data_IF_860448575974
#
_entry.id   IF_860448575974
#
_cell.length_a   1.000
_cell.length_b   1.000
_cell.length_c   1.000
_cell.angle_alpha   90.00
_cell.angle_beta   90.00
_cell.angle_gamma   90.00
#
_symmetry.space_group_name_H-M   'P 1'
#
loop_
_entity.id
_entity.type
_entity.pdbx_description
1 polymer ?
#
# COMPACT_ATOMS: atom_id res chain seq x y z
N UNK A 1 12.51 -22.10 25.60
CA UNK A 1 11.41 -20.57 24.80
C UNK A 1 12.31 -19.69 24.63
N UNK A 2 11.45 -19.55 23.08
CA UNK A 2 11.68 -18.32 22.72
C UNK A 2 11.31 -16.78 23.35
N UNK A 3 12.24 -16.02 24.07
CA UNK A 3 11.97 -14.87 24.66
C UNK A 3 11.05 -14.05 24.02
N UNK A 4 9.70 -13.76 24.80
CA UNK A 4 8.85 -12.99 23.89
C UNK A 4 9.63 -11.28 23.91
N UNK A 5 9.51 -10.96 22.65
CA UNK A 5 10.42 -9.51 22.23
C UNK A 5 9.14 -8.43 23.13
N UNK A 6 10.09 -8.12 24.00
CA UNK A 6 9.76 -6.68 24.84
C UNK A 6 9.00 -5.49 24.11
N UNK A 7 7.41 -5.19 24.76
CA UNK A 7 6.78 -4.16 24.28
C UNK A 7 7.17 -2.76 24.21
N UNK A 8 7.86 -1.88 23.70
CA UNK A 8 7.79 -0.19 23.87
C UNK A 8 6.77 0.12 25.08
N UNK A 9 6.79 1.11 25.72
CA UNK A 9 6.14 1.25 26.54
C UNK A 9 4.85 2.27 25.99
N UNK A 10 5.21 2.82 24.57
CA UNK A 10 3.61 2.92 23.84
C UNK A 10 2.82 1.91 23.53
N UNK A 11 3.41 0.60 23.38
CA UNK A 11 3.00 -0.80 22.69
C UNK A 11 2.18 -1.60 23.72
N UNK A 12 2.77 -1.31 24.84
CA UNK A 12 2.28 -1.69 26.60
C UNK A 12 0.76 -1.12 26.52
N UNK A 13 0.90 0.58 26.15
CA UNK A 13 -0.31 1.28 26.65
C UNK A 13 -1.31 0.76 25.48
N UNK A 14 -1.06 0.68 24.30
CA UNK A 14 -2.36 0.38 23.30
C UNK A 14 -2.55 -0.80 23.62
N UNK A 15 -1.89 -1.87 24.21
CA UNK A 15 -2.40 -2.93 24.29
C UNK A 15 -2.57 -3.46 25.67
N UNK A 16 -2.97 -2.18 26.94
CA UNK A 16 -3.77 -2.22 27.99
C UNK A 16 -4.95 -1.61 28.63
N UNK A 17 -4.80 -0.19 27.29
CA UNK A 17 -5.41 0.49 27.74
C UNK A 17 -6.90 0.43 28.37
N UNK A 18 -7.50 -0.44 27.83
CA UNK A 18 -9.06 -1.12 28.03
C UNK A 18 -9.12 -1.47 29.50
N UNK A 19 -8.43 -1.95 29.98
CA UNK A 19 -7.83 -2.18 31.36
C UNK A 19 -7.32 -1.38 32.33
N UNK A 20 -6.99 -0.07 32.04
CA UNK A 20 -6.93 0.93 33.12
C UNK A 20 -8.14 1.94 33.50
N UNK A 21 -8.08 2.33 34.61
CA UNK A 21 -9.41 3.32 35.05
C UNK A 21 -9.41 4.30 34.56
N UNK A 22 -7.96 5.16 34.20
CA UNK A 22 -7.97 6.47 33.84
C UNK A 22 -8.29 6.53 32.20
N UNK A 23 -8.84 5.29 31.44
CA UNK A 23 -9.60 4.74 30.31
C UNK A 23 -10.87 4.39 30.38
N UNK A 24 -11.54 4.34 31.76
CA UNK A 24 -12.83 3.55 31.99
C UNK A 24 -13.92 4.38 30.57
N UNK A 25 -13.86 5.59 30.86
CA UNK A 25 -15.00 6.14 29.93
C UNK A 25 -14.44 6.61 28.48
N UNK A 26 -13.67 5.87 28.42
CA UNK A 26 -13.09 5.91 26.78
C UNK A 26 -13.50 5.22 25.68
N UNK A 27 -14.63 5.85 24.71
CA UNK A 27 -15.12 5.10 23.58
C UNK A 27 -14.09 4.68 22.38
N UNK A 28 -12.92 5.10 22.15
CA UNK A 28 -11.91 4.52 21.05
C UNK A 28 -10.39 4.57 21.36
N UNK A 29 -9.59 4.22 20.71
CA UNK A 29 -8.22 4.06 20.51
C UNK A 29 -7.74 4.48 19.51
N UNK A 30 -6.92 5.74 19.54
CA UNK A 30 -6.62 5.91 17.72
C UNK A 30 -4.97 5.60 17.69
N UNK A 31 -4.30 4.48 16.86
CA UNK A 31 -2.20 4.60 17.03
C UNK A 31 -2.46 4.85 15.58
N UNK A 32 -1.77 6.30 15.34
CA UNK A 32 -0.73 6.34 13.90
C UNK A 32 0.52 6.64 14.26
N UNK A 33 0.51 6.97 13.15
CA UNK A 33 2.52 6.97 12.80
C UNK A 33 2.93 6.49 11.91
N UNK A 34 4.59 6.29 12.00
CA UNK A 34 5.20 5.27 11.44
C UNK A 34 5.07 4.16 11.09
N UNK A 35 5.56 3.67 9.60
CA UNK A 35 5.79 2.00 9.13
C UNK A 35 6.70 1.46 10.27
N UNK A 36 6.04 0.10 10.52
CA UNK A 36 7.24 -1.15 11.39
C UNK A 36 7.24 -0.25 12.48
N UNK A 37 6.35 0.53 13.34
CA UNK A 37 6.19 1.12 14.36
C UNK A 37 5.73 -0.12 15.70
N UNK A 38 4.90 -1.24 14.98
CA UNK A 38 4.58 -2.10 15.76
C UNK A 38 2.93 -2.14 16.37
N UNK A 39 2.56 -0.87 15.50
CA UNK A 39 0.90 -0.58 15.97
C UNK A 39 -0.04 -1.94 15.87
N UNK A 40 0.13 -2.40 14.74
CA UNK A 40 -0.81 -3.45 14.26
C UNK A 40 -1.07 -4.40 15.22
N UNK A 41 0.39 -5.32 15.92
CA UNK A 41 0.27 -6.13 16.55
C UNK A 41 -0.17 -5.83 17.92
N UNK A 42 0.31 -4.44 18.53
CA UNK A 42 0.17 -4.08 20.08
C UNK A 42 -1.82 -3.78 19.61
N UNK A 43 -1.90 -3.26 18.87
CA UNK A 43 -3.59 -3.32 18.57
C UNK A 43 -4.66 -4.40 18.72
N UNK A 44 -3.90 -5.08 17.40
CA UNK A 44 -4.95 -6.32 17.66
C UNK A 44 -4.36 -7.30 18.55
N UNK A 45 -3.17 -7.76 19.31
CA UNK A 45 -2.75 -8.72 20.44
C UNK A 45 -4.09 -8.09 21.43
N UNK A 46 -4.09 -6.44 22.02
CA UNK A 46 -5.43 -5.52 22.70
C UNK A 46 -6.47 -5.82 22.42
N UNK A 47 -7.35 -5.94 21.67
CA UNK A 47 -8.21 -5.66 21.08
C UNK A 47 -9.10 -7.52 21.06
N UNK A 48 -8.40 -8.27 20.79
CA UNK A 48 -8.70 -9.58 21.33
C UNK A 48 -8.61 -10.18 22.60
N UNK A 49 -7.57 -9.40 23.32
CA UNK A 49 -7.76 -9.76 25.28
C UNK A 49 -8.40 -9.10 25.32
N UNK A 50 -8.77 -7.60 25.09
CA UNK A 50 -10.07 -7.05 25.45
C UNK A 50 -11.62 -7.81 25.11
N UNK A 51 -11.41 -8.17 24.02
CA UNK A 51 -13.30 -9.17 23.62
C UNK A 51 -12.73 -10.09 24.40
N UNK A 52 -11.91 -10.85 24.46
CA UNK A 52 -12.25 -12.82 25.74
C UNK A 52 -12.20 -12.50 26.71
N UNK A 53 -11.89 -10.96 27.21
CA UNK A 53 -12.02 -11.02 28.86
C UNK A 53 -13.22 -9.97 29.34
N UNK A 54 -13.41 -9.34 28.42
CA UNK A 54 -14.90 -8.47 28.97
C UNK A 54 -16.31 -8.95 28.27
N UNK A 55 -15.98 -9.54 27.09
CA UNK A 55 -17.40 -10.61 26.43
C UNK A 55 -17.46 -12.03 26.65
N UNK A 56 -18.68 -12.37 26.18
CA UNK A 56 -18.50 -13.84 25.68
C UNK A 56 -19.91 -14.03 24.93
N UNK A 57 -19.67 -14.63 24.02
CA UNK A 57 -20.97 -15.07 22.99
C UNK A 57 -21.35 -13.38 22.03
N UNK A 58 -20.39 -12.74 21.58
CA UNK A 58 -20.42 -11.52 21.10
C UNK A 58 -20.09 -11.19 19.98
N UNK A 59 -20.42 -10.51 18.78
CA UNK A 59 -19.58 -10.41 17.59
C UNK A 59 -19.20 -9.05 17.24
N UNK A 60 -17.83 -9.26 16.64
CA UNK A 60 -17.04 -8.29 16.42
C UNK A 60 -16.80 -7.85 14.77
N UNK A 61 -16.00 -7.08 14.61
CA UNK A 61 -15.90 -6.34 13.39
C UNK A 61 -13.86 -6.55 13.32
N UNK A 62 -13.28 -6.59 12.33
CA UNK A 62 -12.04 -6.81 11.85
C UNK A 62 -11.97 -6.14 10.50
N UNK A 63 -11.77 -4.35 10.13
CA UNK A 63 -11.77 -4.05 9.13
C UNK A 63 -10.83 -3.58 8.80
N UNK A 64 -10.80 -3.91 7.26
CA UNK A 64 -9.40 -3.15 6.68
C UNK A 64 -9.94 -2.89 5.37
N UNK A 65 -8.48 -2.10 4.30
CA UNK A 65 -8.66 -1.85 3.02
C UNK A 65 -9.09 -2.94 2.28
N UNK A 66 -9.11 -4.50 2.15
CA UNK A 66 -9.48 -5.22 1.63
C UNK A 66 -9.14 -6.63 2.84
N UNK A 67 -10.02 -7.52 2.74
CA UNK A 67 -10.19 -9.05 3.88
C UNK A 67 -8.60 -9.61 3.28
N UNK A 68 -7.85 -9.63 2.50
CA UNK A 68 -6.37 -10.13 1.91
C UNK A 68 -5.60 -9.75 2.26
N UNK A 69 -5.59 -8.07 2.21
CA UNK A 69 -4.81 -6.83 3.21
C UNK A 69 -4.89 -7.70 4.58
N UNK A 70 -5.94 -7.76 5.32
CA UNK A 70 -6.65 -7.88 6.69
C UNK A 70 -6.01 -9.19 7.43
N UNK A 71 -5.83 -10.07 6.01
CA UNK A 71 -5.64 -11.28 6.94
C UNK A 71 -4.11 -10.92 6.60
N UNK A 72 -3.44 -10.84 5.68
CA UNK A 72 -1.56 -10.71 5.64
C UNK A 72 -1.17 -9.93 7.04
N UNK A 73 -1.87 -8.84 7.17
CA UNK A 73 -1.33 -7.86 7.97
C UNK A 73 -1.55 -7.91 9.36
N UNK A 74 -2.59 -7.80 9.84
CA UNK A 74 -3.01 -8.23 10.87
C UNK A 74 -3.60 -10.12 11.17
N UNK A 75 -3.93 -10.86 10.96
CA UNK A 75 -4.51 -12.00 11.49
C UNK A 75 -3.09 -13.26 11.30
N UNK A 76 -2.05 -13.13 10.34
CA UNK A 76 -0.76 -14.10 10.01
C UNK A 76 0.07 -13.16 11.11
N UNK A 77 -0.15 -12.12 11.88
CA UNK A 77 1.03 -11.65 13.01
C UNK A 77 0.01 -12.00 13.99
N UNK A 78 -0.63 -11.99 14.38
CA UNK A 78 -1.38 -11.95 15.72
C UNK A 78 -2.24 -13.19 16.27
N UNK A 79 -2.49 -14.20 14.99
CA UNK A 79 -3.07 -15.50 15.60
C UNK A 79 -1.85 -16.45 16.15
N UNK A 80 -0.44 -16.52 15.89
CA UNK A 80 0.28 -16.76 15.83
C UNK A 80 0.55 -16.59 17.45
N UNK A 81 0.36 -15.52 18.01
CA UNK A 81 0.74 -14.91 19.17
C UNK A 81 -0.43 -15.55 20.11
N UNK A 82 -1.79 -15.63 19.81
CA UNK A 82 -3.16 -15.78 20.40
C UNK A 82 -2.75 -17.37 20.43
N UNK A 83 -2.77 -18.37 19.88
CA UNK A 83 -2.56 -19.88 20.30
C UNK A 83 -1.30 -19.57 20.95
N UNK A 84 0.13 -19.29 20.83
CA UNK A 84 0.71 -19.28 21.96
C UNK A 84 0.06 -18.79 23.59
N UNK A 85 -0.59 -18.25 23.66
CA UNK A 85 -0.98 -17.65 24.43
C UNK A 85 -2.40 -18.30 25.21
N UNK A 86 -2.88 -19.33 24.49
CA UNK A 86 -3.99 -20.39 24.89
C UNK A 86 -5.20 -20.40 24.64
N UNK A 87 -5.31 -18.94 23.32
CA UNK A 87 -6.70 -19.18 22.60
C UNK A 87 -6.79 -20.05 21.68
N UNK A 88 -7.94 -20.68 21.17
CA UNK A 88 -7.88 -21.25 20.10
C UNK A 88 -9.16 -20.09 18.99
N UNK A 89 -8.15 -21.02 18.04
CA UNK A 89 -8.70 -19.50 16.80
C UNK A 89 -9.07 -20.54 15.97
N UNK A 90 -9.93 -20.71 15.13
CA UNK A 90 -10.52 -21.46 14.11
C UNK A 90 -10.78 -20.30 12.66
N UNK A 91 -10.67 -20.29 11.99
CA UNK A 91 -10.86 -19.23 10.92
C UNK A 91 -11.59 -19.78 9.91
N UNK A 92 -12.94 -19.29 9.78
CA UNK A 92 -13.90 -19.86 8.57
C UNK A 92 -13.36 -18.90 7.82
N UNK A 93 -12.51 -19.58 6.27
CA UNK A 93 -12.71 -18.68 5.59
C UNK A 93 -13.56 -18.00 4.73
N UNK A 94 -14.47 -19.23 3.55
CA UNK A 94 -15.05 -18.76 2.94
C UNK A 94 -16.27 -17.65 3.40
N UNK A 95 -16.48 -18.25 4.55
CA UNK A 95 -18.02 -16.96 5.88
C UNK A 95 -17.00 -16.10 6.06
N UNK A 96 -15.53 -15.66 5.76
CA UNK A 96 -14.88 -14.11 6.77
C UNK A 96 -15.01 -14.17 7.79
N UNK A 97 -15.53 -15.29 8.53
CA UNK A 97 -15.29 -15.26 10.02
C UNK A 97 -14.68 -16.10 10.68
N UNK A 98 -13.70 -15.58 11.84
CA UNK A 98 -12.72 -16.35 12.78
C UNK A 98 -13.44 -16.30 14.14
N UNK A 99 -13.60 -17.54 14.59
CA UNK A 99 -13.98 -17.59 16.02
C UNK A 99 -13.02 -18.03 17.29
N UNK A 100 -13.04 -17.01 18.04
CA UNK A 100 -11.58 -17.28 19.23
C UNK A 100 -12.37 -17.74 20.52
N UNK A 101 -11.73 -18.37 20.62
CA UNK A 101 -12.22 -19.51 22.23
C UNK A 101 -11.15 -19.14 23.64
N UNK A 102 -11.37 -18.82 24.49
CA UNK A 102 -10.84 -19.11 25.81
C UNK A 102 -10.94 -19.36 26.97
N UNK A 103 -10.83 -20.14 27.68
CA UNK A 103 -11.63 -20.62 29.14
C UNK A 103 -13.05 -20.56 29.36
N UNK A 104 -13.99 -20.86 28.52
CA UNK A 104 -15.52 -21.29 28.29
C UNK A 104 -15.57 -19.91 27.89
N UNK A 105 -15.01 -19.04 26.96
CA UNK A 105 -16.00 -17.97 26.68
C UNK A 105 -15.32 -18.10 24.92
N UNK A 106 -16.39 -17.89 24.06
CA UNK A 106 -16.60 -17.57 23.01
C UNK A 106 -16.82 -16.30 22.15
N UNK A 107 -16.17 -15.94 21.30
CA UNK A 107 -16.43 -14.61 20.26
C UNK A 107 -16.54 -14.55 19.27
N UNK A 108 -16.96 -14.38 18.23
CA UNK A 108 -17.03 -13.96 16.89
C UNK A 108 -16.68 -12.88 16.08
N UNK A 109 -15.54 -12.68 15.21
CA UNK A 109 -14.98 -11.71 14.53
C UNK A 109 -14.90 -11.84 13.39
N UNK A 110 -16.03 -10.65 12.52
CA UNK A 110 -16.33 -11.23 10.88
C UNK A 110 -15.32 -10.06 10.29
N UNK A 111 -14.50 -10.24 8.99
CA UNK A 111 -14.09 -9.72 8.42
C UNK A 111 -14.61 -9.04 7.45
N UNK A 112 -13.70 -8.01 7.10
CA UNK A 112 -14.70 -6.46 6.03
C UNK A 112 -13.62 -6.16 5.83
N UNK A 113 -14.08 -5.73 4.23
CA UNK A 113 -13.02 -5.04 3.49
C UNK A 113 -13.57 -3.80 2.80
N UNK A 114 -13.38 -2.52 3.30
CA UNK A 114 -13.67 -1.60 3.39
C UNK A 114 -12.95 -0.38 1.71
N UNK A 115 -13.04 -1.26 0.64
CA UNK A 115 -12.61 -0.26 -0.54
C UNK A 115 -13.01 0.80 -1.11
N UNK A 116 -14.49 0.59 -0.78
CA UNK A 116 -15.37 1.82 -1.26
C UNK A 116 -16.60 2.09 -0.89
N UNK A 117 -17.01 3.24 -1.17
CA UNK A 117 -18.26 3.66 -0.61
C UNK A 117 -19.67 2.51 -0.78
N UNK A 118 -19.41 1.46 -1.26
CA UNK A 118 -20.02 0.54 -1.55
C UNK A 118 -19.82 -0.62 -0.29
N UNK A 119 -19.30 -0.58 0.25
CA UNK A 119 -18.53 -1.77 1.04
C UNK A 119 -19.23 -0.94 2.32
N UNK A 120 -19.83 0.09 2.63
CA UNK A 120 -20.63 0.47 4.12
C UNK A 120 -21.99 -0.62 4.03
N UNK A 121 -22.58 -1.34 2.93
CA UNK A 121 -23.65 -2.37 3.02
C UNK A 121 -23.86 -3.46 3.45
N UNK A 122 -21.87 -3.62 4.07
CA UNK A 122 -21.79 -4.97 4.34
C UNK A 122 -22.08 -5.14 5.46
N UNK A 123 -21.48 -4.12 6.43
CA UNK A 123 -22.11 -4.17 7.85
C UNK A 123 -22.61 -3.86 7.78
N UNK A 124 -24.08 -3.80 7.50
CA UNK A 124 -25.86 -3.12 7.67
C UNK A 124 -26.04 -4.37 8.60
N UNK A 125 -27.29 -3.93 9.80
CA UNK A 125 -27.58 -4.81 10.06
C UNK A 125 -27.18 -5.53 11.28
N UNK A 126 -25.62 -5.63 11.20
CA UNK A 126 -25.28 -6.26 12.57
C UNK A 126 -25.20 -5.54 13.67
N UNK A 127 -24.81 -6.21 14.77
CA UNK A 127 -24.96 -5.61 16.45
C UNK A 127 -23.42 -6.21 16.95
N UNK A 128 -22.87 -5.56 16.99
CA UNK A 128 -21.12 -5.21 17.58
C UNK A 128 -20.77 -4.83 18.75
N UNK A 129 -19.99 -5.77 19.44
CA UNK A 129 -19.26 -5.24 20.72
C UNK A 129 -18.24 -4.64 20.47
N UNK A 130 -17.83 -4.48 19.34
CA UNK A 130 -16.11 -3.82 19.04
C UNK A 130 -15.99 -3.86 17.69
N UNK A 131 -15.30 -2.89 17.29
CA UNK A 131 -14.44 -3.11 15.97
C UNK A 131 -12.92 -2.80 16.17
N UNK A 132 -12.28 -3.20 15.41
CA UNK A 132 -10.95 -2.92 14.77
C UNK A 132 -10.59 -2.19 13.50
N UNK A 133 -10.00 -1.48 13.27
CA UNK A 133 -9.96 -0.91 11.95
C UNK A 133 -8.55 -1.00 11.70
N UNK A 134 -7.88 -1.65 11.13
CA UNK A 134 -6.42 -1.79 10.69
C UNK A 134 -6.32 -0.60 9.15
N UNK A 135 -5.41 0.16 8.95
CA UNK A 135 -5.53 0.99 7.96
C UNK A 135 -6.50 2.05 7.74
N UNK A 136 -6.94 2.43 9.13
CA UNK A 136 -8.54 3.27 8.51
C UNK A 136 -8.43 4.25 7.95
N UNK A 137 -7.53 4.82 7.77
CA UNK A 137 -7.09 6.38 6.70
C UNK A 137 -6.75 5.72 5.33
N UNK A 138 -7.21 4.45 4.91
CA UNK A 138 -7.25 4.15 3.37
C UNK A 138 -8.85 3.25 3.77
N UNK A 139 -9.51 3.72 4.33
CA UNK A 139 -11.27 3.05 3.78
C UNK A 139 -12.23 4.52 3.98
N UNK A 140 -13.18 4.44 3.14
CA UNK A 140 -14.27 5.40 2.76
C UNK A 140 -14.77 5.87 4.67
N UNK A 141 -14.81 6.89 4.51
CA UNK A 141 -15.83 7.56 5.81
C UNK A 141 -16.83 6.85 6.04
N UNK A 142 -17.74 6.77 4.92
CA UNK A 142 -19.23 5.97 5.19
C UNK A 142 -19.10 4.75 5.90
N UNK A 143 -18.09 3.83 5.20
CA UNK A 143 -17.71 2.21 5.76
C UNK A 143 -17.52 2.28 7.26
N UNK A 144 -16.49 3.48 7.37
CA UNK A 144 -16.07 3.57 9.17
C UNK A 144 -16.92 3.88 10.05
N UNK A 145 -17.80 5.36 9.37
CA UNK A 145 -18.94 5.21 10.32
C UNK A 145 -19.94 4.81 10.61
N UNK A 146 -20.70 3.53 9.45
CA UNK A 146 -21.18 2.52 9.18
C UNK A 146 -21.24 1.61 10.38
N UNK A 147 -19.36 1.13 10.63
CA UNK A 147 -19.11 0.28 11.09
C UNK A 147 -18.82 0.90 12.37
N UNK A 148 -19.12 1.64 12.64
CA UNK A 148 -18.94 2.46 14.30
C UNK A 148 -20.22 2.82 14.63
N UNK A 149 -21.53 2.85 13.95
CA UNK A 149 -22.64 2.84 14.26
C UNK A 149 -23.26 1.57 14.81
N UNK A 150 -22.40 0.05 14.35
CA UNK A 150 -22.80 -1.09 14.68
C UNK A 150 -22.62 -1.26 15.94
N UNK A 151 -21.82 -0.75 16.72
CA UNK A 151 -20.91 -0.71 17.91
C UNK A 151 -22.22 -0.21 19.22
N UNK A 152 -23.17 -1.18 19.35
CA UNK A 152 -24.24 -0.62 20.23
C UNK A 152 -24.53 -1.84 21.27
N UNK A 153 -23.49 -2.54 21.34
CA UNK A 153 -23.62 -3.13 22.89
C UNK A 153 -22.75 -2.20 23.68
N UNK A 154 -23.27 -2.66 25.12
CA UNK A 154 -22.94 -2.10 26.02
C UNK A 154 -21.00 -2.28 26.50
N UNK A 155 -20.44 -1.32 26.80
CA UNK A 155 -18.95 -1.47 26.79
C UNK A 155 -18.53 -1.48 25.62
N UNK A 156 -18.81 -1.50 24.46
CA UNK A 156 -18.25 -1.47 22.99
C UNK A 156 -17.30 -0.33 23.05
N UNK A 157 -16.38 -0.43 22.35
CA UNK A 157 -14.94 0.07 22.08
C UNK A 157 -14.81 0.34 20.52
N UNK A 158 -14.09 0.93 20.00
CA UNK A 158 -13.55 1.56 18.70
C UNK A 158 -11.89 1.33 18.67
N UNK A 159 -11.39 0.73 17.47
CA UNK A 159 -10.23 0.54 17.62
C UNK A 159 -9.43 1.02 16.09
N UNK A 160 -8.97 2.19 16.24
CA UNK A 160 -8.51 2.57 15.10
C UNK A 160 -6.61 2.49 14.65
N UNK A 161 -6.18 1.64 13.81
CA UNK A 161 -4.38 1.36 13.49
C UNK A 161 -4.29 2.67 11.84
N UNK A 162 -3.66 3.68 12.31
CA UNK A 162 -3.28 3.95 10.56
C UNK A 162 -2.10 4.32 10.63
N UNK A 163 -1.61 4.73 9.00
CA UNK A 163 -0.43 5.78 8.85
C UNK A 163 -1.15 6.99 8.33
N UNK A 164 -0.20 8.09 8.67
CA UNK A 164 -1.02 9.08 8.27
C UNK A 164 -0.53 9.96 6.83
N UNK A 165 -1.93 10.35 6.64
CA UNK A 165 -1.75 10.92 5.28
C UNK A 165 -2.26 12.57 5.16
N UNK A 166 -2.82 13.37 4.41
CA UNK A 166 -2.48 14.83 4.25
C UNK A 166 -3.34 15.84 5.29
N UNK A 167 -3.05 16.36 5.97
CA UNK A 167 -3.64 17.25 6.82
C UNK A 167 -5.23 17.80 6.81
N UNK A 168 -5.38 17.45 5.29
CA UNK A 168 -7.04 17.55 4.99
C UNK A 168 -7.85 16.41 5.06
N UNK A 169 -6.97 15.48 5.66
CA UNK A 169 -8.01 14.18 5.34
C UNK A 169 -9.00 14.09 6.07
N UNK A 170 -10.16 13.43 5.98
CA UNK A 170 -11.07 13.27 6.99
C UNK A 170 -10.82 13.07 8.41
N UNK A 171 -10.18 11.64 8.90
CA UNK A 171 -9.96 10.80 9.64
C UNK A 171 -9.39 11.44 10.57
N UNK A 172 -7.81 12.45 9.98
CA UNK A 172 -7.02 13.59 11.08
C UNK A 172 -8.19 14.39 11.38
N UNK A 173 -9.03 15.13 10.30
CA UNK A 173 -9.93 16.43 11.01
C UNK A 173 -10.76 15.98 12.11
N UNK A 174 -11.74 14.63 11.68
CA UNK A 174 -12.53 14.00 12.70
C UNK A 174 -12.58 13.71 13.71
N UNK A 175 -11.30 12.47 13.57
CA UNK A 175 -11.07 11.33 14.71
C UNK A 175 -9.48 12.09 15.64
N UNK A 176 -8.16 11.93 15.05
CA UNK A 176 -6.95 12.67 15.50
C UNK A 176 -7.08 14.03 16.06
N UNK A 177 -7.82 15.25 15.27
CA UNK A 177 -7.63 16.28 15.82
C UNK A 177 -8.98 16.66 17.01
N UNK A 178 -9.84 15.58 16.82
CA UNK A 178 -10.82 15.73 17.93
C UNK A 178 -10.57 14.41 18.81
N UNK A 179 -9.58 14.14 19.33
CA UNK A 179 -9.71 12.81 20.03
C UNK A 179 -9.87 13.18 21.45
N UNK A 180 -10.15 13.97 22.22
CA UNK A 180 -10.72 14.67 23.33
C UNK A 180 -12.03 14.71 23.44
N UNK A 181 -12.35 15.01 22.11
CA UNK A 181 -14.12 15.34 22.26
C UNK A 181 -15.01 14.03 21.58
N UNK A 182 -14.09 12.78 21.41
CA UNK A 182 -14.64 12.00 21.22
C UNK A 182 -14.38 11.02 22.11
N UNK A 183 -13.62 11.26 23.06
CA UNK A 183 -13.63 10.07 24.35
C UNK A 183 -12.16 9.16 23.57
N UNK A 184 -11.12 9.12 23.11
CA UNK A 184 -10.20 8.55 22.12
C UNK A 184 -9.19 8.60 22.25
N UNK A 185 -8.49 7.78 23.08
CA UNK A 185 -7.18 7.52 23.87
C UNK A 185 -6.04 7.58 22.51
N UNK A 186 -5.67 8.62 22.24
CA UNK A 186 -4.54 9.14 21.32
C UNK A 186 -3.41 9.02 21.25
N UNK A 187 -2.60 7.80 20.48
CA UNK A 187 -1.11 7.76 20.50
C UNK A 187 -0.36 7.36 19.28
N UNK A 188 0.29 8.26 19.07
CA UNK A 188 1.54 8.89 17.83
C UNK A 188 2.07 7.37 18.47
N UNK A 189 3.12 7.01 17.32
CA UNK A 189 4.01 5.95 17.11
C UNK A 189 4.82 6.30 15.98
N UNK A 190 6.37 6.05 16.74
CA UNK A 190 7.40 6.17 15.73
C UNK A 190 8.05 4.54 15.52
N UNK A 191 8.77 4.36 14.65
CA UNK A 191 10.26 3.39 14.13
C UNK A 191 10.49 3.01 15.55
N UNK A 192 11.02 4.24 16.32
CA UNK A 192 11.66 3.97 17.68
C UNK A 192 11.16 3.02 18.74
N UNK A 193 9.80 3.02 18.70
CA UNK A 193 8.87 2.44 19.49
C UNK A 193 8.61 0.84 19.00
N UNK A 194 9.36 0.59 18.15
CA UNK A 194 9.54 -1.14 17.73
C UNK A 194 10.75 -1.41 18.30
N UNK A 195 11.11 -2.00 19.57
CA UNK A 195 12.23 -2.75 20.57
C UNK A 195 12.67 -3.78 19.53
N UNK A 196 12.08 -4.63 18.55
CA UNK A 196 12.00 -5.71 17.31
C UNK A 196 12.84 -5.11 16.43
N UNK A 197 13.20 -3.68 15.90
CA UNK A 197 13.57 -3.22 15.23
C UNK A 197 15.01 -2.98 14.93
N UNK A 198 15.80 -3.63 14.24
CA UNK A 198 17.02 -3.36 14.26
C UNK A 198 17.59 -2.24 14.16
N UNK A 199 18.53 -1.33 14.56
CA UNK A 199 19.19 -0.25 13.80
C UNK A 199 20.04 -0.31 12.09
N UNK A 200 20.37 -1.46 11.62
CA UNK A 200 20.43 -1.83 10.28
C UNK A 200 19.12 -1.92 9.09
N UNK A 201 17.74 -2.19 10.35
CA UNK A 201 16.71 -2.55 9.48
C UNK A 201 15.68 -0.96 9.19
N UNK A 202 16.21 -0.53 10.56
CA UNK A 202 16.14 1.42 10.53
C UNK A 202 16.32 2.08 9.40
N UNK A 203 17.55 2.08 9.60
CA UNK A 203 18.42 2.79 8.45
C UNK A 203 18.16 2.39 7.35
N UNK A 204 17.84 0.98 6.84
CA UNK A 204 17.37 0.59 5.45
C UNK A 204 15.56 1.72 4.76
N UNK A 205 15.22 1.70 5.93
CA UNK A 205 13.74 2.35 5.80
C UNK A 205 14.00 3.77 5.71
N UNK A 206 14.99 4.57 6.74
CA UNK A 206 15.12 5.70 6.40
C UNK A 206 15.56 6.25 4.87
N UNK A 207 16.36 4.90 4.35
CA UNK A 207 17.17 5.74 2.94
C UNK A 207 16.48 5.34 2.08
N UNK A 208 15.37 4.49 2.27
CA UNK A 208 14.20 4.04 1.00
C UNK A 208 13.60 5.07 0.94
N UNK A 209 12.85 5.95 1.60
CA UNK A 209 11.78 7.40 1.87
C UNK A 209 12.38 8.33 1.50
N UNK A 210 11.55 9.61 0.79
CA UNK A 210 12.17 10.52 0.75
C UNK A 210 11.00 11.59 0.67
N UNK A 211 11.05 12.73 0.84
CA UNK A 211 10.01 13.79 0.84
C UNK A 211 9.12 13.47 1.60
N UNK A 212 7.67 13.96 1.03
CA UNK A 212 6.51 13.48 1.18
C UNK A 212 6.11 12.26 2.08
N UNK A 213 6.96 11.14 1.19
CA UNK A 213 7.02 9.49 1.94
C UNK A 213 7.69 9.39 2.93
N UNK A 214 8.64 10.28 3.00
CA UNK A 214 9.54 9.48 4.51
C UNK A 214 9.05 10.66 5.57
N UNK A 215 8.37 11.79 4.96
CA UNK A 215 7.92 12.36 6.36
C UNK A 215 6.30 11.89 6.80
N UNK A 216 5.67 11.35 6.30
CA UNK A 216 4.89 9.75 6.47
C UNK A 216 4.62 8.85 7.07
N UNK A 217 5.95 8.11 6.33
CA UNK A 217 5.81 6.84 6.59
C UNK A 217 7.05 6.92 7.76
N UNK A 218 7.78 7.31 7.84
CA UNK A 218 9.27 7.29 8.62
C UNK A 218 9.09 8.04 9.45
N UNK A 219 9.11 9.47 9.74
CA UNK A 219 8.25 10.08 10.45
C UNK A 219 6.73 9.90 11.29
N UNK A 220 6.35 9.47 10.83
CA UNK A 220 4.30 9.51 10.88
C UNK A 220 3.83 10.60 10.98
N UNK A 221 4.14 11.92 10.21
CA UNK A 221 3.56 12.85 10.28
C UNK A 221 2.14 13.13 9.34
N UNK A 222 1.37 14.03 9.78
CA UNK A 222 0.03 13.72 9.21
C UNK A 222 0.71 15.59 8.35
N UNK A 223 0.85 15.23 6.84
CA UNK A 223 1.98 16.57 6.24
C UNK A 223 1.05 16.50 4.47
N UNK A 224 0.64 17.65 4.45
CA UNK A 224 0.16 17.52 3.03
C UNK A 224 1.56 17.15 1.76
N UNK A 225 1.02 16.62 0.80
CA UNK A 225 1.98 16.56 -0.34
C UNK A 225 1.57 18.01 -1.37
N UNK A 226 2.76 18.75 -1.31
CA UNK A 226 2.84 19.75 -2.39
C UNK A 226 4.11 19.67 -3.11
N UNK A 227 3.56 20.31 -4.48
CA UNK A 227 4.73 20.47 -5.83
C UNK A 227 4.77 19.18 -6.60
N UNK A 228 6.02 19.35 -6.91
CA UNK A 228 6.36 18.26 -7.80
C UNK A 228 6.64 16.76 -7.19
N UNK A 229 6.25 15.91 -7.89
CA UNK A 229 6.00 14.20 -7.47
C UNK A 229 7.37 14.07 -7.04
N UNK A 230 7.68 14.45 -8.32
CA UNK A 230 9.56 14.11 -8.22
C UNK A 230 10.23 14.93 -8.03
N UNK A 231 10.29 15.77 -7.14
CA UNK A 231 11.05 17.22 -6.62
C UNK A 231 12.71 17.39 -6.85
N UNK A 232 13.11 16.28 -6.67
CA UNK A 232 14.67 15.85 -6.40
C UNK A 232 15.10 15.72 -8.13
N UNK A 233 14.62 15.72 -9.22
CA UNK A 233 14.33 15.07 -10.98
C UNK A 233 14.71 16.44 -11.43
N UNK A 234 16.02 16.80 -11.56
CA UNK A 234 16.31 18.06 -12.51
C UNK A 234 16.87 17.30 -13.61
N UNK A 235 16.03 17.76 -14.91
CA UNK A 235 16.49 17.10 -16.25
C UNK A 235 17.61 17.11 -16.92
N UNK A 236 18.18 18.41 -16.37
CA UNK A 236 19.81 18.65 -16.69
C UNK A 236 20.90 17.61 -16.13
N UNK A 237 20.49 17.09 -14.72
CA UNK A 237 21.29 16.65 -14.03
C UNK A 237 20.77 14.96 -14.16
N UNK A 238 19.61 14.48 -13.79
CA UNK A 238 19.48 13.14 -14.55
C UNK A 238 19.30 12.59 -15.56
N UNK A 239 18.59 13.68 -16.65
CA UNK A 239 18.80 12.85 -18.06
C UNK A 239 19.94 12.57 -18.26
N UNK A 240 20.17 11.89 -19.31
CA UNK A 240 21.39 11.29 -19.92
C UNK A 240 21.04 10.90 -21.09
N UNK A 241 22.61 10.69 -22.17
CA UNK A 241 22.26 10.03 -23.44
C UNK A 241 22.40 8.30 -23.37
N UNK A 242 21.51 7.90 -24.62
CA UNK A 242 20.87 6.39 -24.21
C UNK A 242 22.40 5.81 -24.32
N UNK A 243 22.73 4.48 -23.42
CA UNK A 243 24.07 3.92 -23.45
C UNK A 243 24.12 3.04 -25.10
N UNK A 244 25.28 2.80 -25.50
CA UNK A 244 25.68 2.36 -26.91
C UNK A 244 24.98 0.82 -26.23
N UNK A 245 24.81 0.09 -27.73
CA UNK A 245 24.32 -1.36 -27.92
C UNK A 245 25.66 -2.20 -27.89
N UNK A 246 25.77 -3.23 -27.97
CA UNK A 246 24.44 -4.15 -27.22
C UNK A 246 23.71 -3.96 -25.85
N UNK A 247 22.19 -3.67 -25.89
CA UNK A 247 21.81 -4.01 -24.72
C UNK A 247 21.50 -5.35 -23.73
N UNK A 248 21.57 -5.84 -22.64
CA UNK A 248 21.20 -7.28 -22.46
C UNK A 248 19.92 -7.96 -22.34
N UNK A 249 18.99 -7.09 -22.41
CA UNK A 249 17.79 -7.12 -22.25
C UNK A 249 16.35 -5.54 -22.89
N UNK A 250 15.56 -5.82 -23.31
CA UNK A 250 14.76 -4.82 -24.13
C UNK A 250 13.12 -5.13 -23.00
N UNK A 251 12.37 -4.24 -22.81
CA UNK A 251 10.90 -4.46 -22.51
C UNK A 251 10.59 -3.25 -23.06
N UNK A 252 9.03 -3.19 -22.99
CA UNK A 252 8.38 -1.88 -23.38
C UNK A 252 7.16 -1.92 -22.12
N UNK A 253 6.69 -0.78 -21.65
CA UNK A 253 5.88 -0.05 -21.00
C UNK A 253 4.76 0.41 -21.70
N UNK A 254 3.61 0.17 -21.28
CA UNK A 254 2.48 1.06 -22.13
C UNK A 254 1.39 1.63 -20.92
N UNK A 255 1.13 2.81 -20.65
CA UNK A 255 -0.01 3.49 -20.44
C UNK A 255 -1.12 3.52 -21.93
N UNK A 256 -2.32 2.89 -21.93
CA UNK A 256 -2.89 2.61 -23.59
C UNK A 256 -4.57 3.60 -23.21
N UNK A 257 -4.90 4.49 -23.90
CA UNK A 257 -5.83 5.08 -23.87
C UNK A 257 -6.07 5.52 -25.52
N UNK A 258 -7.36 5.37 -25.68
CA UNK A 258 -8.15 5.48 -26.79
C UNK A 258 -8.41 6.94 -27.09
N UNK A 259 -8.51 7.73 -26.18
CA UNK A 259 -9.25 9.14 -26.13
C UNK A 259 -7.98 9.85 -25.29
N UNK A 260 -7.59 9.53 -24.47
CA UNK A 260 -6.71 10.44 -23.99
C UNK A 260 -5.21 9.66 -24.48
N UNK A 261 -4.24 10.26 -24.33
CA UNK A 261 -3.06 10.20 -24.82
C UNK A 261 -2.44 8.45 -24.60
N UNK A 262 -1.71 8.24 -25.43
CA UNK A 262 -1.21 6.69 -25.15
C UNK A 262 0.17 6.86 -24.98
N UNK A 263 1.17 6.31 -24.33
CA UNK A 263 2.24 6.47 -23.95
C UNK A 263 3.15 5.10 -23.90
N UNK A 264 4.30 4.96 -24.34
CA UNK A 264 4.90 3.33 -25.00
C UNK A 264 6.80 3.98 -24.67
N UNK A 265 6.97 3.26 -23.48
CA UNK A 265 8.17 3.53 -22.97
C UNK A 265 9.17 2.26 -23.41
N UNK A 266 10.47 2.71 -24.40
CA UNK A 266 11.20 1.53 -24.37
C UNK A 266 12.50 1.44 -23.29
N UNK A 267 12.69 0.44 -22.73
CA UNK A 267 13.37 0.46 -21.64
C UNK A 267 14.71 -0.91 -21.88
N UNK A 268 16.02 0.10 -21.86
CA UNK A 268 17.01 -1.24 -22.15
C UNK A 268 17.82 -1.54 -20.98
N UNK A 269 18.10 -2.80 -20.66
CA UNK A 269 19.27 -2.79 -19.38
C UNK A 269 20.88 -3.00 -20.31
N UNK A 270 21.21 -2.09 -19.35
CA UNK A 270 22.83 -2.29 -19.45
C UNK A 270 23.43 -1.89 -18.20
N UNK A 271 24.74 -2.78 -17.84
CA UNK A 271 24.97 -2.86 -16.43
C UNK A 271 24.49 -2.62 -15.24
N UNK A 272 23.28 -3.41 -15.34
CA UNK A 272 22.07 -3.34 -14.12
C UNK A 272 21.29 -1.98 -13.77
N UNK A 273 21.59 -1.46 -14.87
CA UNK A 273 20.73 0.08 -14.89
C UNK A 273 19.67 -0.26 -16.15
N UNK A 274 18.78 0.06 -15.63
CA UNK A 274 17.47 0.24 -17.31
C UNK A 274 17.60 1.55 -17.42
N UNK A 275 17.41 1.94 -18.63
CA UNK A 275 17.72 3.58 -19.45
C UNK A 275 16.46 3.44 -20.31
N UNK A 276 15.42 4.16 -19.85
CA UNK A 276 14.16 4.86 -21.34
C UNK A 276 15.44 5.47 -22.41
N UNK A 277 15.08 4.42 -23.23
CA UNK A 277 16.30 4.62 -24.40
C UNK A 277 15.20 5.11 -25.55
N UNK A 278 14.33 4.98 -25.82
CA UNK A 278 13.43 6.10 -26.61
C UNK A 278 11.86 5.37 -26.09
N UNK A 279 10.81 6.54 -26.59
CA UNK A 279 9.36 7.10 -26.48
C UNK A 279 8.43 6.80 -27.63
N UNK A 280 7.33 6.78 -27.85
CA UNK A 280 6.10 6.54 -28.53
C UNK A 280 5.04 7.69 -27.42
N UNK A 281 4.50 8.58 -28.05
CA UNK A 281 3.71 9.35 -27.69
C UNK A 281 2.89 9.67 -27.94
N UNK A 282 1.02 9.55 -28.23
CA UNK A 282 0.23 9.84 -29.36
C UNK A 282 -1.04 10.48 -28.51
N UNK A 283 -1.23 11.60 -28.34
CA UNK A 283 -2.30 11.99 -28.23
C UNK A 283 -3.40 12.30 -29.73
N UNK A 284 -4.37 11.87 -29.33
CA UNK A 284 -5.66 11.54 -30.02
C UNK A 284 -6.24 13.00 -30.41
N UNK A 285 -5.97 13.42 -29.31
CA UNK A 285 -7.51 14.85 -29.19
C UNK A 285 -6.49 15.69 -29.86
N UNK A 286 -4.90 15.98 -29.75
CA UNK A 286 -3.88 17.09 -30.32
C UNK A 286 -4.07 16.75 -32.05
N UNK A 287 -3.90 15.36 -32.55
CA UNK A 287 -4.10 14.86 -33.69
C UNK A 287 -5.15 14.59 -34.46
N UNK A 288 -6.00 14.66 -33.71
CA UNK A 288 -7.36 15.01 -34.34
C UNK A 288 -7.87 13.67 -35.04
N UNK A 289 -7.48 12.62 -34.46
CA UNK A 289 -7.55 11.31 -35.13
C UNK A 289 -7.63 9.94 -33.49
N UNK A 290 -8.57 9.46 -33.51
CA UNK A 290 -8.10 7.94 -32.59
C UNK A 290 -7.40 6.81 -33.83
N UNK A 291 -6.36 6.07 -33.32
CA UNK A 291 -6.02 5.15 -33.57
C UNK A 291 -6.41 3.18 -33.39
N UNK A 292 -6.51 2.72 -33.75
CA UNK A 292 -6.82 1.19 -33.56
C UNK A 292 -5.96 0.48 -32.92
N UNK A 293 -6.46 -0.49 -32.32
CA UNK A 293 -5.20 -1.29 -30.95
C UNK A 293 -4.17 -2.10 -32.31
N UNK A 294 -4.09 -2.44 -33.76
CA UNK A 294 -3.53 -2.99 -34.36
C UNK A 294 -2.50 -1.69 -35.05
N UNK A 295 -2.59 -0.44 -35.28
CA UNK A 295 -1.68 0.55 -35.07
C UNK A 295 -1.05 1.12 -34.19
N UNK A 296 -1.91 1.27 -33.01
CA UNK A 296 -0.77 1.10 -31.87
C UNK A 296 0.40 -0.31 -31.81
N UNK A 297 0.08 -1.50 -32.24
CA UNK A 297 0.75 -2.08 -31.97
C UNK A 297 2.29 -2.22 -33.44
N UNK A 298 1.91 -1.71 -34.48
CA UNK A 298 2.17 -1.48 -35.58
C UNK A 298 3.23 -0.16 -34.82
N UNK A 299 2.95 0.71 -34.25
CA UNK A 299 3.85 1.59 -33.29
C UNK A 299 4.76 1.41 -32.71
N UNK A 300 4.36 0.12 -31.86
CA UNK A 300 4.94 -0.40 -30.63
C UNK A 300 6.29 -1.05 -31.75
N UNK A 301 5.64 -1.82 -32.53
CA UNK A 301 6.81 -2.75 -34.12
C UNK A 301 8.25 -1.64 -33.88
N UNK A 302 7.70 -1.00 -34.69
CA UNK A 302 8.29 0.55 -35.03
C UNK A 302 9.44 0.76 -33.99
N UNK A 303 8.62 1.34 -33.27
CA UNK A 303 9.78 1.69 -31.63
C UNK A 303 10.84 0.76 -31.30
N UNK A 304 10.37 -0.13 -31.31
CA UNK A 304 11.17 -1.32 -31.56
C UNK A 304 11.91 -1.80 -32.49
N UNK A 305 11.83 -1.49 -33.52
CA UNK A 305 12.62 -1.75 -34.42
C UNK A 305 13.45 -3.31 -34.60
N UNK A 306 12.24 -4.10 -34.50
CA UNK A 306 12.36 -5.52 -34.99
C UNK A 306 13.67 -6.25 -34.07
N UNK A 307 13.96 -5.54 -32.80
CA UNK A 307 14.68 -6.43 -31.48
C UNK A 307 13.67 -7.05 -31.00
N UNK A 308 14.21 -8.01 -30.31
CA UNK A 308 13.89 -9.07 -29.61
C UNK A 308 13.18 -8.80 -28.25
N UNK A 309 12.08 -7.76 -28.09
CA UNK A 309 11.62 -7.59 -26.57
C UNK A 309 11.08 -8.86 -25.62
N UNK A 310 11.38 -8.81 -24.43
CA UNK A 310 11.55 -10.25 -23.79
C UNK A 310 9.70 -9.90 -23.38
N UNK A 311 9.33 -8.61 -22.69
CA UNK A 311 8.10 -8.05 -22.32
C UNK A 311 7.63 -7.05 -22.55
N UNK A 312 6.38 -7.13 -23.35
CA UNK A 312 5.78 -5.48 -22.92
C UNK A 312 4.42 -5.58 -21.61
N UNK A 313 5.03 -4.43 -20.79
CA UNK A 313 4.28 -4.18 -19.72
C UNK A 313 2.68 -3.34 -19.93
N UNK A 314 1.48 -3.60 -19.74
CA UNK A 314 0.39 -3.31 -19.92
C UNK A 314 -0.55 -2.77 -19.34
N UNK A 315 -1.26 -1.60 -18.95
CA UNK A 315 -2.27 -1.60 -17.70
C UNK A 315 -3.36 -2.79 -18.05
N UNK A 316 -3.93 -3.79 -16.47
CA UNK A 316 -4.72 -4.56 -16.63
C UNK A 316 -6.11 -4.08 -17.67
N UNK A 317 -6.80 -2.80 -17.78
CA UNK A 317 -7.51 -1.84 -18.22
C UNK A 317 -7.95 -2.48 -19.70
N UNK A 318 -6.47 -2.27 -20.22
CA UNK A 318 -6.49 -2.10 -21.90
C UNK A 318 -6.73 -3.71 -22.23
N UNK A 319 -7.79 -4.40 -22.21
CA UNK A 319 -7.66 -6.08 -22.47
C UNK A 319 -7.72 -6.52 -23.83
N UNK A 320 -8.71 -5.29 -25.08
CA UNK A 320 -8.30 -5.72 -26.27
C UNK A 320 -7.05 -5.79 -26.56
N UNK A 321 -6.71 -4.56 -26.56
CA UNK A 321 -4.84 -4.43 -26.73
C UNK A 321 -3.76 -5.19 -26.46
N UNK A 322 -4.14 -5.54 -25.45
CA UNK A 322 -3.64 -6.70 -24.96
C UNK A 322 -3.71 -8.33 -25.62
N UNK A 323 -5.16 -8.47 -26.40
CA UNK A 323 -5.04 -9.53 -26.95
C UNK A 323 -4.59 -9.00 -28.04
N UNK A 324 -4.53 -8.02 -28.70
CA UNK A 324 -4.11 -7.56 -30.14
C UNK A 324 -2.35 -7.77 -29.99
N UNK A 325 -2.01 -6.85 -28.83
CA UNK A 325 -0.46 -8.17 -28.55
C UNK A 325 -0.16 -9.01 -28.79
N UNK A 326 -0.90 -10.37 -28.15
CA UNK A 326 -0.98 -11.39 -27.53
C UNK A 326 -0.71 -12.13 -29.42
N UNK A 327 -1.56 -11.71 -30.38
CA UNK A 327 -2.03 -12.11 -31.60
C UNK A 327 -0.75 -12.01 -32.24
N UNK A 328 0.09 -11.11 -31.95
CA UNK A 328 1.14 -10.27 -32.83
C UNK A 328 2.36 -10.90 -32.11
N UNK A 329 2.22 -11.82 -31.19
CA UNK A 329 3.19 -12.77 -30.81
C UNK A 329 4.11 -11.99 -29.15
N UNK A 330 3.76 -10.84 -28.98
CA UNK A 330 4.42 -10.45 -27.59
C UNK A 330 4.37 -10.81 -26.77
N UNK A 331 4.68 -11.24 -25.88
CA UNK A 331 4.86 -11.55 -24.33
C UNK A 331 4.06 -10.79 -23.24
N UNK A 332 3.34 -10.67 -23.25
CA UNK A 332 2.77 -9.41 -22.43
C UNK A 332 2.20 -9.94 -20.79
N UNK A 333 2.91 -8.70 -20.08
CA UNK A 333 2.60 -8.67 -18.21
C UNK A 333 1.71 -7.65 -18.13
N UNK A 334 0.69 -8.52 -17.35
CA UNK A 334 -0.46 -7.21 -16.73
C UNK A 334 0.69 -6.08 -15.61
N UNK A 335 0.41 -5.09 -16.00
CA UNK A 335 0.88 -3.98 -15.12
C UNK A 335 0.49 -3.70 -13.37
N UNK A 336 1.46 -4.07 -12.49
CA UNK A 336 0.64 -3.54 -11.26
C UNK A 336 0.37 -2.13 -10.97
N UNK A 337 -1.17 -1.75 -11.03
CA UNK A 337 -1.22 -0.57 -11.09
C UNK A 337 -1.64 0.33 -9.68
N UNK A 338 -1.10 0.34 -8.49
CA UNK A 338 -0.74 0.69 -7.37
C UNK A 338 -0.64 1.85 -7.36
N UNK A 339 -0.99 3.30 -7.29
CA UNK A 339 -0.27 4.72 -7.24
C UNK A 339 0.40 4.96 -6.16
N UNK A 340 0.22 4.82 -5.02
CA UNK A 340 1.19 5.28 -4.37
C UNK A 340 2.64 4.47 -4.34
N UNK A 341 2.45 3.11 -3.78
CA UNK A 341 3.67 2.44 -4.02
C UNK A 341 4.29 2.27 -5.16
N UNK A 342 3.64 2.37 -6.42
CA UNK A 342 4.27 3.09 -7.71
C UNK A 342 5.36 4.32 -7.89
N UNK A 343 4.28 5.51 -7.13
CA UNK A 343 5.22 6.27 -7.11
C UNK A 343 6.38 6.30 -6.15
N UNK A 344 6.45 5.42 -5.11
CA UNK A 344 7.44 5.61 -4.38
C UNK A 344 8.50 4.54 -4.61
N UNK A 345 8.39 3.01 -5.26
CA UNK A 345 9.04 2.64 -6.02
C UNK A 345 9.51 2.98 -7.17
N UNK A 346 9.21 4.29 -8.03
CA UNK A 346 9.64 4.41 -8.94
C UNK A 346 10.68 6.27 -8.29
N UNK A 347 10.32 6.60 -7.42
CA UNK A 347 11.16 7.56 -7.05
C UNK A 347 12.48 7.54 -6.64
N UNK A 348 12.53 5.82 -5.61
CA UNK A 348 13.91 5.01 -5.19
C UNK A 348 14.55 4.59 -6.58
N UNK A 349 13.95 4.37 -7.23
CA UNK A 349 14.75 3.45 -8.48
C UNK A 349 15.66 4.96 -8.77
N UNK A 350 14.71 5.78 -9.26
CA UNK A 350 15.54 7.29 -10.18
C UNK A 350 16.31 7.67 -9.22
N UNK A 351 16.56 7.97 -7.88
CA UNK A 351 17.46 8.91 -6.75
C UNK A 351 18.62 7.19 -6.71
N UNK A 352 18.51 6.38 -6.90
CA UNK A 352 19.37 5.35 -6.99
C UNK A 352 20.48 5.21 -8.47
N UNK A 353 19.87 5.53 -9.25
CA UNK A 353 20.06 5.77 -10.86
C UNK A 353 19.97 4.40 -11.45
N UNK A 354 19.39 3.60 -11.16
CA UNK A 354 18.82 2.13 -11.41
C UNK A 354 17.77 2.36 -12.16
N UNK A 355 16.85 3.19 -12.54
CA UNK A 355 16.45 3.62 -13.52
C UNK A 355 16.64 4.87 -14.28
N UNK A 356 17.11 5.36 -15.19
CA UNK A 356 17.45 6.55 -15.89
C UNK A 356 16.36 7.05 -17.32
N UNK A 357 16.39 8.17 -17.27
CA UNK A 357 15.35 8.65 -18.43
C UNK A 357 16.71 9.54 -19.15
N UNK A 358 16.39 8.78 -20.73
CA UNK A 358 17.25 8.93 -22.03
C UNK A 358 17.02 10.69 -22.08
N UNK A 359 17.40 11.56 -22.71
CA UNK A 359 17.26 12.88 -23.39
C UNK A 359 16.26 13.05 -24.76
N UNK A 360 16.18 11.78 -24.92
CA UNK A 360 15.43 11.39 -26.33
C UNK A 360 14.04 11.08 -26.04
N UNK A 361 13.68 11.10 -24.78
CA UNK A 361 12.80 10.64 -24.07
C UNK A 361 11.82 11.76 -23.44
N UNK A 362 11.18 12.70 -24.73
CA UNK A 362 11.08 14.34 -24.61
C UNK A 362 9.94 14.30 -24.00
N UNK A 363 8.78 13.47 -24.22
CA UNK A 363 7.56 13.51 -23.58
C UNK A 363 7.70 13.26 -22.20
N UNK A 364 7.95 12.41 -21.82
CA UNK A 364 9.02 11.59 -20.62
C UNK A 364 9.04 12.88 -19.60
N UNK A 365 9.72 13.48 -20.39
CA UNK A 365 10.85 14.64 -19.54
C UNK A 365 9.80 15.79 -18.96
N UNK A 366 8.98 16.27 -19.89
CA UNK A 366 8.01 17.21 -20.04
C UNK A 366 6.71 17.10 -18.67
N UNK A 367 6.30 15.91 -18.97
CA UNK A 367 5.18 15.15 -17.86
C UNK A 367 6.08 15.41 -16.53
N UNK A 368 7.41 14.94 -16.55
CA UNK A 368 7.87 14.51 -15.27
C UNK A 368 8.04 15.92 -14.59
N UNK A 369 8.33 17.15 -15.28
CA UNK A 369 8.25 18.53 -14.54
C UNK A 369 7.32 19.18 -14.18
N UNK A 370 6.20 18.72 -15.07
CA UNK A 370 4.40 19.05 -14.80
C UNK A 370 3.74 18.21 -13.32
N UNK A 371 4.61 17.05 -13.14
CA UNK A 371 3.60 15.92 -12.54
C UNK A 371 4.18 16.04 -10.87
N UNK A 372 2.85 16.79 -10.64
CA UNK A 372 2.66 17.13 -9.10
C UNK A 372 1.33 16.58 -8.00
N UNK A 373 1.46 17.04 -6.91
CA UNK A 373 0.33 16.73 -5.72
C UNK A 373 -1.11 17.43 -6.19
N UNK A 374 -2.13 16.93 -6.24
CA UNK A 374 -3.24 17.87 -5.63
C UNK A 374 -3.97 16.67 -5.04
N UNK A 375 -4.96 17.53 -4.61
CA UNK A 375 -5.78 17.26 -3.66
C UNK A 375 -7.31 16.63 -4.04
N UNK A 376 -7.52 15.51 -3.60
CA UNK A 376 -8.90 14.92 -4.73
C UNK A 376 -10.53 15.41 -4.02
N UNK A 377 -10.24 16.24 -3.01
CA UNK A 377 -11.59 17.19 -2.64
C UNK A 377 -12.12 16.32 -0.97
N UNK A 378 -11.40 14.98 -1.24
CA UNK A 378 -11.71 14.09 0.07
C UNK A 378 -11.00 14.08 1.32
N UNK A 379 -9.86 14.66 0.78
CA UNK A 379 -8.51 15.01 1.71
C UNK A 379 -7.04 14.13 1.22
N UNK A 380 -7.33 13.39 0.12
CA UNK A 380 -5.98 12.55 -0.02
C UNK A 380 -5.24 13.52 -0.88
N UNK A 381 -4.17 13.01 -1.11
CA UNK A 381 -2.89 13.72 -1.99
C UNK A 381 -2.95 12.67 -3.20
N UNK A 382 -3.12 12.54 -4.12
CA UNK A 382 -3.28 12.05 -5.43
C UNK A 382 -2.60 13.04 -6.61
N UNK A 383 -1.44 12.02 -7.25
CA UNK A 383 -1.36 13.01 -8.60
C UNK A 383 -2.28 13.85 -9.52
N UNK A 384 -1.85 14.52 -9.77
CA UNK A 384 -2.97 15.41 -11.28
C UNK A 384 -2.40 14.76 -12.31
N UNK A 385 -4.24 14.35 -12.79
CA UNK A 385 -4.63 13.55 -14.01
C UNK A 385 -4.60 14.75 -15.25
N UNK A 386 -3.43 14.94 -15.12
CA UNK A 386 -3.53 15.81 -16.49
C UNK A 386 -1.91 15.72 -17.00
N UNK A 387 -1.19 15.10 -18.16
CA UNK A 387 -0.62 15.27 -18.44
C UNK A 387 0.70 14.09 -17.82
N UNK A 388 0.03 12.98 -17.81
CA UNK A 388 0.39 11.77 -16.59
C UNK A 388 0.87 10.78 -16.99
N UNK A 389 0.66 10.46 -18.62
CA UNK A 389 0.36 9.42 -19.27
C UNK A 389 1.87 8.29 -19.42
N UNK A 390 2.64 9.09 -19.68
CA UNK A 390 4.74 8.84 -19.57
C UNK A 390 4.91 8.43 -17.77
N UNK A 391 4.27 9.30 -16.83
CA UNK A 391 4.34 8.94 -16.12
C UNK A 391 3.64 7.04 -15.01
N UNK A 392 2.52 7.13 -15.78
CA UNK A 392 1.86 6.10 -15.24
C UNK A 392 2.03 5.15 -16.10
N UNK A 393 3.09 5.11 -17.41
CA UNK A 393 3.88 4.10 -18.09
C UNK A 393 5.37 3.65 -16.84
N UNK A 394 6.36 4.89 -17.01
CA UNK A 394 7.33 4.11 -15.73
C UNK A 394 6.75 4.06 -14.86
N UNK A 395 5.79 4.05 -14.35
CA UNK A 395 4.99 3.75 -12.50
C UNK A 395 5.07 1.80 -12.99
N UNK A 396 4.47 1.70 -14.28
CA UNK A 396 4.10 0.03 -14.42
C UNK A 396 5.59 -0.40 -13.96
N UNK A 397 6.54 0.11 -15.05
CA UNK A 397 7.81 -0.62 -15.44
C UNK A 397 8.48 -0.59 -14.53
N UNK A 398 8.29 0.98 -13.27
CA UNK A 398 9.30 0.74 -12.02
C UNK A 398 8.95 -0.47 -11.02
N UNK A 399 7.47 -0.81 -10.84
CA UNK A 399 7.01 -1.97 -10.04
C UNK A 399 7.44 -3.39 -11.01
N UNK A 400 7.73 -3.58 -12.40
CA UNK A 400 7.60 -4.65 -12.71
C UNK A 400 8.89 -4.80 -12.85
N UNK A 401 10.64 -3.97 -12.48
CA UNK A 401 11.05 -3.40 -12.25
C UNK A 401 11.83 -4.90 -10.22
N UNK A 402 11.00 -3.94 -9.55
CA UNK A 402 10.71 -4.19 -8.59
C UNK A 402 10.14 -5.81 -7.31
N UNK A 403 9.30 -6.16 -8.59
CA UNK A 403 8.73 -7.64 -8.39
C UNK A 403 9.76 -8.60 -8.98
N UNK A 404 10.45 -8.63 -9.82
CA UNK A 404 11.32 -9.27 -10.53
C UNK A 404 13.13 -9.71 -9.67
N UNK A 405 13.21 -8.59 -8.59
CA UNK A 405 13.93 -9.11 -7.76
C UNK A 405 14.02 -9.38 -6.20
N UNK A 406 13.04 -10.53 -6.63
CA UNK A 406 12.33 -11.31 -4.85
C UNK A 406 11.56 -9.94 -4.48
N UNK A 407 10.50 -9.62 -4.32
CA UNK A 407 9.47 -8.92 -3.69
C UNK A 407 10.31 -7.62 -2.30
N UNK A 408 10.62 -6.47 -2.96
CA UNK A 408 10.80 -5.53 -1.76
C UNK A 408 9.31 -5.79 -0.64
N UNK A 409 9.56 -5.83 0.21
CA UNK A 409 8.17 -6.26 0.83
C UNK A 409 7.46 -4.83 0.65
N UNK A 410 6.31 -4.96 0.14
CA UNK A 410 4.81 -3.79 0.03
C UNK A 410 5.37 -4.10 1.81
N UNK A 411 5.05 -2.54 2.29
CA UNK A 411 4.48 -2.46 3.21
C UNK A 411 3.89 -3.70 4.36
N UNK A 412 3.65 -4.65 3.79
CA UNK A 412 3.21 -6.10 4.42
C UNK A 412 3.55 -7.24 4.20
N UNK A 413 4.87 -7.48 3.82
CA UNK A 413 5.48 -9.01 3.46
C UNK A 413 5.73 -9.32 4.84
N UNK A 414 5.55 -10.16 5.59
CA UNK A 414 6.21 -11.38 6.62
C UNK A 414 7.04 -11.95 6.01
N UNK A 415 8.71 -11.70 6.86
CA UNK A 415 9.21 -12.90 6.39
C UNK A 415 8.75 -14.03 6.31
N UNK A 416 8.81 -14.82 5.49
CA UNK A 416 9.13 -16.36 4.96
C UNK A 416 10.23 -17.19 6.10
N UNK A 417 9.52 -17.54 7.16
CA UNK A 417 10.47 -18.09 8.30
C UNK A 417 11.31 -19.60 6.95
N UNK A 418 12.79 -19.51 7.22
CA UNK A 418 13.25 -20.49 6.66
C UNK A 418 13.15 -21.84 7.71
N UNK A 419 12.22 -23.27 6.92
CA UNK A 419 11.75 -24.15 7.47
C UNK A 419 13.94 -24.52 7.40
N UNK A 420 14.61 -24.87 8.63
CA UNK A 420 14.91 -25.59 9.31
C UNK A 420 14.34 -27.39 9.33
N UNK A 421 14.25 -28.09 8.04
CA UNK A 421 14.36 -29.37 8.01
C UNK A 421 16.45 -30.02 8.25
N UNK A 422 16.47 -31.05 9.02
CA UNK A 422 17.90 -31.26 8.94
C UNK A 422 18.64 -31.15 10.00
N UNK A 423 18.64 -32.48 11.01
CA UNK A 423 19.54 -33.04 11.57
C UNK A 423 18.74 -34.04 12.76
N UNK A 424 18.53 -35.14 12.51
CA UNK A 424 18.32 -36.30 13.10
C UNK A 424 18.82 -37.27 12.73
N UNK A 425 20.13 -37.60 13.24
CA UNK A 425 21.00 -38.59 12.67
C UNK A 425 22.65 -38.93 12.88
N UNK A 426 22.61 -39.24 14.46
CA UNK A 426 23.58 -40.14 14.90
C UNK A 426 23.81 -40.10 16.44
#
# INVERSE_FOLDING_TARGET
MKEMIPLSLRQRKAFVWWARREYEDYAAIICDGAIRSGKTLAMGMGFFFWAMACFSDRQFALCGRSVGALRRNLLETVLPQLRRLGFACEEKRSEKLLIVRRRGRENRFYLFGGANEASAALIQGMTLAGVLFDEAALMPRSFVEQASARCSVEGSRLWFSCNPEGPNHWFYREWVCRAEEKRALYLHFTMADNPSLSARVRARYESMYSGIFYRRFVLGEWTAAEGRIYDFYAPGEYAQEAPAEPWERLRVSVDYGTVNPTSMGLWALKDGVWYRVDEYYYDSRTEGRQKTDEEYVDALEELTRVRRIERVIVDPSAASFIETLRRRGFRVMRANNAVADGLRVTADLLKKRRLVICRSCKDCLREMESYEWVNDGSGHDVPRKENDHAMDEMRYFAMSVAAGRGAMPTACAVTRTTNWRGAAER
#
